data_IF_918845024291
#
_entry.id   IF_918845024291
#
_cell.length_a   1.000
_cell.length_b   1.000
_cell.length_c   1.000
_cell.angle_alpha   90.00
_cell.angle_beta   90.00
_cell.angle_gamma   90.00
#
_symmetry.space_group_name_H-M   'P 1'
#
loop_
_entity.id
_entity.type
_entity.pdbx_description
1 polymer ?
#
# COMPACT_ATOMS: atom_id res chain seq x y z
N UNK A 1 10.79 -13.64 15.98
CA UNK A 1 10.95 -12.23 15.00
C UNK A 1 11.28 -11.61 16.33
N UNK A 2 12.16 -10.62 16.51
CA UNK A 2 12.13 -9.89 17.85
C UNK A 2 11.51 -9.16 17.74
N UNK A 3 11.65 -7.84 18.72
CA UNK A 3 10.70 -6.62 18.98
C UNK A 3 10.36 -5.65 18.14
N UNK A 4 11.87 -5.62 17.75
CA UNK A 4 12.60 -4.34 16.89
C UNK A 4 11.95 -4.81 15.29
N UNK A 5 12.51 -6.19 15.25
CA UNK A 5 12.11 -6.84 13.97
C UNK A 5 10.19 -6.60 13.78
N UNK A 6 9.49 -6.67 14.58
CA UNK A 6 7.86 -6.61 14.44
C UNK A 6 7.76 -5.04 14.30
N UNK A 7 7.97 -4.30 15.11
CA UNK A 7 7.87 -2.79 15.16
C UNK A 7 8.11 -2.50 13.54
N UNK A 8 9.43 -2.76 12.98
CA UNK A 8 9.46 -2.77 11.37
C UNK A 8 8.18 -2.93 10.45
N UNK A 9 7.60 -4.57 10.47
CA UNK A 9 6.72 -4.83 9.93
C UNK A 9 5.42 -4.19 10.17
N UNK A 10 5.33 -3.48 11.40
CA UNK A 10 3.99 -3.21 11.83
C UNK A 10 4.27 -1.48 11.05
N UNK A 11 5.13 -0.95 10.92
CA UNK A 11 5.52 0.21 10.66
C UNK A 11 4.77 0.00 8.74
N UNK A 12 5.80 -1.01 8.06
CA UNK A 12 5.72 -1.32 6.68
C UNK A 12 4.35 -1.65 6.61
N UNK A 13 3.48 -2.13 7.49
CA UNK A 13 1.80 -2.93 7.27
C UNK A 13 1.22 -1.24 7.00
N UNK A 14 1.42 0.01 7.68
CA UNK A 14 0.82 0.84 7.92
C UNK A 14 0.87 1.74 7.05
N UNK A 15 2.37 1.85 6.75
CA UNK A 15 2.70 2.91 5.50
C UNK A 15 1.95 2.11 4.00
N UNK A 16 2.04 0.88 3.59
CA UNK A 16 1.39 0.27 2.99
C UNK A 16 -0.36 0.48 2.85
N UNK A 17 -0.72 0.40 3.90
CA UNK A 17 -2.23 1.19 4.10
C UNK A 17 -2.26 2.48 3.55
N UNK A 18 -1.58 2.79 4.41
CA UNK A 18 -1.79 4.60 3.97
C UNK A 18 -1.97 5.13 2.62
N UNK A 19 -0.78 4.38 1.97
CA UNK A 19 -0.10 4.82 0.06
C UNK A 19 -1.50 4.10 -0.60
N UNK A 20 -2.14 2.74 -0.34
CA UNK A 20 -3.13 2.29 -1.02
C UNK A 20 -4.51 3.33 -0.75
N UNK A 21 -4.70 3.56 0.59
CA UNK A 21 -5.64 4.96 0.86
C UNK A 21 -5.55 6.42 -0.06
N UNK A 22 -3.82 6.82 -0.21
CA UNK A 22 -4.34 7.82 -0.53
C UNK A 22 -4.02 7.76 -2.47
N UNK A 23 -4.12 6.59 -2.51
CA UNK A 23 -4.01 6.12 -4.35
C UNK A 23 -6.01 6.38 -4.77
N UNK A 24 -6.27 5.44 -3.89
CA UNK A 24 -7.97 4.86 -4.03
C UNK A 24 -8.23 6.36 -4.11
N UNK A 25 -7.89 7.54 -2.97
CA UNK A 25 -8.50 8.70 -3.25
C UNK A 25 -8.15 9.90 -3.87
N UNK A 26 -6.73 9.96 -5.01
CA UNK A 26 -6.20 10.00 -6.18
C UNK A 26 -6.92 9.36 -7.22
N UNK A 27 -7.36 8.39 -7.63
CA UNK A 27 -8.07 7.32 -8.40
C UNK A 27 -9.34 8.03 -8.55
N UNK A 28 -10.19 8.22 -7.49
CA UNK A 28 -11.25 8.68 -7.86
C UNK A 28 -11.67 10.27 -8.02
N UNK A 29 -10.64 11.09 -7.64
CA UNK A 29 -10.29 12.77 -8.46
C UNK A 29 -9.83 12.66 -9.56
N UNK A 30 -9.18 11.59 -10.00
CA UNK A 30 -8.14 11.63 -11.57
C UNK A 30 -9.11 11.63 -12.66
N UNK A 31 -9.16 12.63 -13.73
CA UNK A 31 -10.26 13.00 -15.06
C UNK A 31 -9.17 12.22 -15.75
N UNK A 32 -7.93 12.18 -16.21
CA UNK A 32 -6.87 11.41 -17.03
C UNK A 32 -6.89 10.00 -16.50
N UNK A 33 -6.74 9.45 -17.66
CA UNK A 33 -7.04 7.87 -17.50
C UNK A 33 -5.99 7.32 -17.61
N UNK A 34 -4.79 7.46 -18.16
CA UNK A 34 -3.68 7.08 -17.56
C UNK A 34 -2.90 7.48 -16.26
N UNK A 35 -2.91 8.37 -15.85
CA UNK A 35 -2.86 8.88 -14.42
C UNK A 35 -3.70 8.01 -13.45
N UNK A 36 -5.15 8.14 -13.75
CA UNK A 36 -5.77 6.84 -12.98
C UNK A 36 -5.69 5.46 -12.95
N UNK A 37 -5.34 5.03 -14.50
CA UNK A 37 -4.61 3.59 -14.55
C UNK A 37 -3.53 3.55 -13.42
N UNK A 38 -2.89 4.34 -13.26
CA UNK A 38 -1.20 4.24 -12.67
C UNK A 38 -1.41 4.31 -11.24
N UNK A 39 -2.57 5.01 -10.91
CA UNK A 39 -2.71 5.21 -9.09
C UNK A 39 -3.40 3.80 -8.63
N UNK A 40 -4.80 3.23 -9.85
CA UNK A 40 -4.78 1.68 -9.45
C UNK A 40 -4.11 1.06 -9.25
N UNK A 41 -2.89 0.92 -10.65
CA UNK A 41 -1.67 -0.18 -10.54
C UNK A 41 -1.22 -0.12 -9.04
N UNK A 42 -0.79 1.32 -8.39
CA UNK A 42 0.43 1.32 -6.80
C UNK A 42 -0.71 0.75 -6.13
N UNK A 43 -2.12 0.74 -5.99
CA UNK A 43 -3.18 0.35 -5.11
C UNK A 43 -2.90 -1.40 -5.34
N UNK A 44 -2.82 -2.00 -6.07
CA UNK A 44 -2.54 -3.57 -6.77
C UNK A 44 -0.82 -4.18 -6.23
N UNK A 45 -0.33 -3.44 -6.53
CA UNK A 45 1.51 -3.67 -5.85
C UNK A 45 1.37 -3.61 -4.69
N UNK A 46 0.33 -2.11 -4.47
CA UNK A 46 0.86 -2.21 -2.79
C UNK A 46 0.35 -3.31 -1.78
N UNK A 47 -1.10 -4.13 -2.35
CA UNK A 47 -1.76 -4.94 -1.84
C UNK A 47 -0.66 -6.03 -2.08
N UNK A 48 -0.26 -6.94 -2.83
CA UNK A 48 0.69 -7.70 -2.89
C UNK A 48 1.90 -7.40 -1.67
N UNK A 49 2.56 -6.06 -1.90
CA UNK A 49 3.38 -5.90 -0.88
C UNK A 49 2.89 -6.02 0.85
N UNK A 50 1.33 -5.70 1.43
CA UNK A 50 1.04 -5.48 2.80
C UNK A 50 1.27 -7.15 2.72
N UNK A 51 0.15 -8.14 1.56
CA UNK A 51 0.42 -9.71 1.90
C UNK A 51 1.49 -9.98 2.67
N UNK A 52 2.55 -9.67 1.92
CA UNK A 52 4.06 -9.91 1.90
C UNK A 52 4.38 -10.22 3.32
N UNK A 53 4.22 -8.42 3.83
CA UNK A 53 4.26 -8.30 5.09
C UNK A 53 3.88 -9.21 6.34
N UNK A 54 2.43 -9.03 6.14
CA UNK A 54 1.01 -9.55 7.03
C UNK A 54 1.45 -10.85 7.30
N UNK A 55 2.34 -12.04 6.29
CA UNK A 55 2.74 -13.12 6.32
C UNK A 55 3.66 -13.40 7.15
N UNK A 56 4.31 -12.06 7.25
CA UNK A 56 5.48 -12.38 8.24
C UNK A 56 5.44 -12.34 9.86
N UNK A 57 4.09 -12.21 10.02
CA UNK A 57 3.53 -11.89 11.53
C UNK A 57 3.00 -12.78 11.85
#
# INVERSE_FOLDING_TARGET
MTPKELLYIEDALGHTKFLMTQCSLAANQLTDPQLKRQAQQLISENQKLFTKFFNLV
#
